data_IF_102234632588
#
_entry.id   IF_102234632588
#
_cell.length_a   1.000
_cell.length_b   1.000
_cell.length_c   1.000
_cell.angle_alpha   90.00
_cell.angle_beta   90.00
_cell.angle_gamma   90.00
#
_symmetry.space_group_name_H-M   'P 1'
#
loop_
_entity.id
_entity.type
_entity.pdbx_description
1 polymer ?
#
# COMPACT_ATOMS: atom_id res chain seq x y z
N UNK A 1 1.95 25.53 0.55
CA UNK A 1 1.39 24.26 0.13
C UNK A 1 2.92 23.46 0.98
N UNK A 2 2.45 22.05 0.67
CA UNK A 2 3.92 21.22 1.47
C UNK A 2 5.10 21.84 0.37
N UNK A 3 5.58 23.00 0.21
CA UNK A 3 6.88 22.90 0.17
C UNK A 3 8.03 22.17 0.79
N UNK A 4 9.20 21.76 0.06
CA UNK A 4 10.39 20.65 0.51
C UNK A 4 9.51 19.31 0.75
N UNK A 5 9.06 18.95 0.02
CA UNK A 5 8.48 17.24 0.05
C UNK A 5 9.39 16.53 -0.80
N UNK A 6 10.27 15.44 -0.22
CA UNK A 6 11.20 14.85 -0.92
C UNK A 6 11.00 13.36 -0.68
N UNK A 7 11.49 12.58 -1.56
CA UNK A 7 10.66 11.10 -1.68
C UNK A 7 12.00 10.18 -2.01
N UNK A 8 12.19 8.94 -1.48
CA UNK A 8 13.42 8.26 -1.68
C UNK A 8 13.18 6.31 -1.32
N UNK A 9 13.82 5.49 -1.80
CA UNK A 9 13.61 4.34 -1.22
C UNK A 9 14.41 4.50 0.20
N UNK A 10 13.38 3.13 1.34
CA UNK A 10 14.16 2.85 2.02
C UNK A 10 15.86 1.98 1.95
N UNK A 11 16.82 3.02 3.13
CA UNK A 11 17.74 2.06 3.04
C UNK A 11 18.19 1.89 4.50
N UNK A 12 18.85 0.72 4.65
CA UNK A 12 19.53 0.22 6.12
C UNK A 12 19.59 0.96 7.01
N UNK A 13 20.15 2.64 6.65
CA UNK A 13 20.30 4.27 7.54
C UNK A 13 19.05 3.67 8.54
N UNK A 14 18.00 3.97 7.68
CA UNK A 14 16.69 4.39 8.30
C UNK A 14 16.75 3.29 9.26
N UNK A 15 16.84 2.31 9.41
CA UNK A 15 16.62 1.55 10.68
C UNK A 15 16.51 1.85 12.05
N UNK A 16 15.82 2.31 12.80
CA UNK A 16 15.54 3.04 13.81
C UNK A 16 15.39 4.32 14.10
N UNK A 17 15.46 5.02 12.88
CA UNK A 17 15.61 6.57 12.16
C UNK A 17 13.77 6.85 11.52
N UNK A 18 13.16 6.04 11.19
CA UNK A 18 12.03 5.71 10.86
C UNK A 18 11.25 5.00 11.47
N UNK A 19 9.38 5.17 11.14
CA UNK A 19 8.79 4.12 11.92
C UNK A 19 9.10 3.12 11.68
N UNK A 20 8.81 1.19 11.88
CA UNK A 20 8.98 0.43 10.81
C UNK A 20 8.00 -0.69 11.76
N UNK A 21 7.33 -0.83 13.04
CA UNK A 21 6.56 -1.32 13.74
C UNK A 21 5.33 -2.34 13.01
N UNK A 22 4.37 -1.25 11.73
CA UNK A 22 4.25 -2.27 10.57
C UNK A 22 4.92 -3.29 9.97
N UNK A 23 6.33 -2.49 9.75
CA UNK A 23 6.83 -3.47 8.70
C UNK A 23 7.38 -4.91 9.13
N UNK A 24 7.68 -4.87 10.41
CA UNK A 24 8.57 -6.24 11.22
C UNK A 24 9.35 -5.98 12.10
N UNK A 25 10.41 -6.82 12.32
CA UNK A 25 11.54 -6.61 12.95
C UNK A 25 12.45 -5.67 12.42
N UNK A 26 13.73 -5.21 13.20
CA UNK A 26 14.66 -4.78 12.38
C UNK A 26 15.27 -5.62 11.55
N UNK A 27 15.68 -6.87 11.81
CA UNK A 27 16.62 -7.51 10.81
C UNK A 27 15.56 -7.96 9.95
N UNK A 28 14.44 -8.12 9.79
CA UNK A 28 13.54 -8.45 8.60
C UNK A 28 13.65 -7.53 7.83
N UNK A 29 13.62 -6.65 8.04
CA UNK A 29 13.64 -5.08 7.34
C UNK A 29 14.60 -4.80 6.66
N UNK A 30 15.76 -5.30 7.25
CA UNK A 30 17.04 -5.40 7.22
C UNK A 30 17.13 -6.12 5.32
N UNK A 31 17.08 -7.77 6.43
CA UNK A 31 17.03 -8.78 4.95
C UNK A 31 16.07 -8.57 3.83
N UNK A 32 15.08 -8.02 3.81
CA UNK A 32 14.07 -7.03 2.60
C UNK A 32 14.96 -6.20 1.47
N UNK A 33 15.82 -5.33 2.70
CA UNK A 33 16.13 -4.10 1.88
C UNK A 33 17.36 -4.62 1.24
N UNK A 34 18.49 -5.87 1.36
CA UNK A 34 19.73 -6.56 1.14
C UNK A 34 18.94 -7.09 0.01
N UNK A 35 17.87 -8.08 0.34
CA UNK A 35 17.45 -9.02 -1.18
C UNK A 35 16.78 -8.36 -1.99
N UNK A 36 16.03 -7.52 -1.87
CA UNK A 36 14.69 -6.48 -3.13
C UNK A 36 15.49 -5.42 -3.48
N UNK A 37 16.46 -4.76 -2.78
CA UNK A 37 16.91 -3.11 -2.84
C UNK A 37 16.31 -2.07 -1.72
N UNK A 38 15.14 -2.48 -1.62
CA UNK A 38 14.43 -1.24 -0.59
C UNK A 38 13.16 -1.98 0.29
N UNK A 39 12.57 -1.71 1.25
CA UNK A 39 11.12 -1.90 1.85
C UNK A 39 10.11 -1.64 2.01
N UNK A 40 10.30 0.22 1.70
CA UNK A 40 9.47 0.97 1.53
C UNK A 40 9.82 2.13 0.69
N UNK A 41 9.22 2.84 0.18
CA UNK A 41 9.42 4.49 -0.19
C UNK A 41 9.49 5.50 0.79
N UNK A 42 9.70 6.11 1.10
CA UNK A 42 9.46 7.18 2.57
C UNK A 42 9.28 8.59 1.95
N UNK A 43 8.66 9.54 2.24
CA UNK A 43 8.48 10.60 1.94
C UNK A 43 9.01 11.62 3.50
N UNK A 44 9.48 12.08 3.12
CA UNK A 44 9.70 13.85 4.05
C UNK A 44 9.47 15.16 3.73
N UNK A 45 9.45 15.52 4.84
CA UNK A 45 9.04 17.28 4.49
C UNK A 45 9.71 18.18 5.75
N UNK A 46 10.92 19.10 5.06
CA UNK A 46 12.03 19.87 5.06
C UNK A 46 13.19 18.41 6.29
N UNK A 47 13.48 17.09 6.02
CA UNK A 47 13.94 16.42 6.50
C UNK A 47 13.42 15.36 7.59
N UNK A 48 12.40 15.92 8.25
CA UNK A 48 11.85 14.82 8.83
C UNK A 48 10.47 13.79 7.91
N UNK A 49 10.87 13.00 8.27
CA UNK A 49 9.90 11.71 8.11
C UNK A 49 8.69 12.10 8.04
N UNK A 50 7.65 11.51 7.21
CA UNK A 50 6.19 12.33 7.67
C UNK A 50 5.22 11.12 6.58
N UNK A 51 6.07 10.05 6.31
CA UNK A 51 4.95 8.54 6.03
C UNK A 51 5.73 7.97 4.72
N UNK A 52 5.40 6.41 4.21
CA UNK A 52 5.88 5.65 3.83
C UNK A 52 5.36 5.17 2.95
N UNK A 53 5.02 4.32 1.80
CA UNK A 53 4.83 3.16 1.20
C UNK A 53 5.54 1.80 1.15
N UNK A 54 5.08 0.72 1.97
CA UNK A 54 5.53 -0.58 2.02
C UNK A 54 5.41 -1.05 0.72
N UNK A 55 6.50 -2.11 0.53
CA UNK A 55 6.60 -3.35 -0.14
C UNK A 55 7.13 -4.52 0.17
N UNK A 56 6.67 -5.60 -0.03
CA UNK A 56 7.32 -6.87 0.00
C UNK A 56 7.61 -7.27 -1.59
N UNK A 57 8.32 -8.59 -1.44
CA UNK A 57 8.09 -9.00 -2.51
C UNK A 57 7.05 -10.31 -2.79
N UNK A 58 6.31 -10.18 -3.86
CA UNK A 58 4.90 -11.15 -3.93
C UNK A 58 5.35 -12.61 -3.76
N UNK A 59 4.38 -13.23 -2.42
CA UNK A 59 4.84 -14.78 -2.40
C UNK A 59 2.97 -15.23 -2.55
N UNK A 60 2.79 -15.54 -3.76
CA UNK A 60 1.26 -16.75 -3.62
C UNK A 60 0.96 -17.40 -2.66
N UNK A 61 2.01 -18.10 -1.72
CA UNK A 61 1.39 -18.76 -0.61
C UNK A 61 1.35 -18.08 0.55
N UNK A 62 1.62 -16.66 0.65
CA UNK A 62 1.39 -16.32 1.67
C UNK A 62 -0.72 -16.22 2.14
N UNK A 63 -0.80 -16.04 3.74
CA UNK A 63 -2.07 -16.65 4.32
C UNK A 63 -2.03 -15.28 5.27
N UNK A 64 -3.42 -15.04 5.36
CA UNK A 64 -3.61 -13.78 6.55
C UNK A 64 -4.65 -14.52 7.09
N UNK A 65 -4.72 -14.45 8.42
CA UNK A 65 -5.77 -14.93 9.54
C UNK A 65 -7.20 -13.63 9.35
N UNK A 66 -7.45 -12.55 8.60
CA UNK A 66 -7.92 -11.39 8.49
C UNK A 66 -7.49 -10.05 7.87
N UNK A 67 -8.56 -9.20 8.08
CA UNK A 67 -8.61 -7.94 7.79
C UNK A 67 -6.76 -7.36 8.85
N UNK A 68 -6.77 -7.37 9.73
CA UNK A 68 -6.29 -6.65 10.60
C UNK A 68 -4.61 -7.30 10.74
N UNK A 69 -4.70 -8.62 10.17
CA UNK A 69 -3.26 -9.30 10.18
C UNK A 69 -2.43 -8.72 9.50
N UNK A 70 -1.32 -8.47 9.77
CA UNK A 70 0.19 -7.47 9.24
C UNK A 70 0.28 -8.25 7.59
N UNK A 71 -0.21 -9.71 7.32
CA UNK A 71 0.07 -9.96 6.49
C UNK A 71 -1.08 -10.11 5.10
N UNK A 72 -2.30 -9.50 5.48
CA UNK A 72 -3.49 -9.26 5.24
C UNK A 72 -3.27 -8.73 3.48
N UNK A 73 -2.45 -7.83 3.45
CA UNK A 73 -1.59 -6.94 2.07
C UNK A 73 -0.98 -7.44 1.21
N UNK A 74 -0.54 -8.60 1.94
CA UNK A 74 0.26 -9.76 0.89
C UNK A 74 -0.24 -11.02 1.01
N UNK A 75 -1.36 -11.59 1.06
CA UNK A 75 -2.47 -12.36 1.05
C UNK A 75 -3.52 -11.89 -0.40
N UNK A 76 -3.01 -13.03 -1.52
CA UNK A 76 -3.75 -12.29 -2.35
C UNK A 76 -4.65 -13.70 -2.65
N UNK A 77 -5.18 -14.51 -1.46
CA UNK A 77 -5.88 -15.84 -2.20
C UNK A 77 -7.38 -15.82 -2.69
N UNK A 78 -7.93 -14.72 -2.55
CA UNK A 78 -9.45 -14.26 -2.93
C UNK A 78 -9.20 -14.11 -4.03
N UNK A 79 -7.67 -13.59 -4.87
CA UNK A 79 -7.69 -13.76 -6.60
C UNK A 79 -7.49 -14.82 -7.07
N UNK A 80 -8.42 -14.92 -8.23
CA UNK A 80 -8.87 -15.97 -9.08
C UNK A 80 -8.27 -16.04 -10.62
N UNK A 81 -7.49 -14.52 -10.56
CA UNK A 81 -7.16 -14.53 -11.85
C UNK A 81 -5.46 -14.50 -11.70
N UNK A 82 -4.47 -15.43 -12.42
CA UNK A 82 -2.98 -15.48 -12.32
C UNK A 82 -2.13 -14.37 -12.22
N UNK A 83 -1.55 -14.35 -10.98
CA UNK A 83 -0.37 -13.49 -10.65
C UNK A 83 1.19 -13.51 -11.28
N UNK A 84 1.67 -12.51 -11.68
CA UNK A 84 3.15 -12.78 -11.90
C UNK A 84 3.67 -13.14 -10.69
N UNK A 85 4.60 -14.45 -10.92
CA UNK A 85 4.83 -14.84 -9.31
C UNK A 85 6.13 -14.06 -9.05
N UNK A 86 7.19 -13.58 -10.21
CA UNK A 86 8.29 -12.38 -9.57
C UNK A 86 7.78 -11.23 -9.80
N UNK A 87 7.27 -10.43 -9.06
CA UNK A 87 6.91 -8.99 -8.47
C UNK A 87 6.89 -8.14 -7.15
N UNK A 88 6.71 -7.62 -6.93
CA UNK A 88 6.51 -6.61 -5.54
C UNK A 88 4.69 -6.63 -5.32
N UNK A 89 4.49 -6.95 -4.11
CA UNK A 89 2.91 -6.65 -3.53
C UNK A 89 3.05 -4.84 -2.61
N UNK A 90 2.13 -4.08 -2.81
CA UNK A 90 2.36 -3.10 -2.16
C UNK A 90 1.55 -3.76 -0.79
N UNK A 91 2.26 -3.11 0.21
CA UNK A 91 1.42 -3.68 1.70
C UNK A 91 0.28 -2.85 1.82
N UNK A 92 1.49 -1.26 2.67
CA UNK A 92 0.27 -0.42 3.13
C UNK A 92 1.28 1.08 3.04
N UNK A 93 0.08 2.07 2.95
CA UNK A 93 0.45 3.69 2.82
C UNK A 93 0.36 4.16 4.35
N UNK A 94 1.41 4.67 4.93
CA UNK A 94 1.77 4.90 6.30
C UNK A 94 1.74 6.47 6.33
N UNK A 95 0.87 7.03 5.10
CA UNK A 95 1.19 8.78 5.55
C UNK A 95 0.72 9.80 6.41
N UNK A 96 1.56 10.11 6.70
CA UNK A 96 1.31 11.48 8.04
C UNK A 96 1.49 10.64 9.50
N UNK A 97 2.23 8.96 9.30
CA UNK A 97 2.89 8.65 10.34
C UNK A 97 4.76 9.05 11.01
N UNK A 98 4.36 9.63 11.72
CA UNK A 98 5.84 10.46 12.00
C UNK A 98 6.28 9.99 13.53
N UNK A 99 5.82 8.29 13.93
CA UNK A 99 6.47 7.69 15.03
C UNK A 99 5.57 6.26 15.09
N UNK A 100 6.14 5.17 15.66
CA UNK A 100 5.83 4.10 15.81
C UNK A 100 4.30 3.95 16.22
N UNK A 101 3.39 5.13 17.02
CA UNK A 101 2.06 4.92 17.24
C UNK A 101 1.20 4.61 15.68
N UNK A 102 -0.07 4.26 16.39
CA UNK A 102 -1.16 4.29 14.92
C UNK A 102 -1.88 5.94 14.81
N UNK A 103 -1.41 7.09 15.44
CA UNK A 103 -1.52 8.19 15.36
C UNK A 103 -1.24 8.97 13.76
N UNK A 104 -2.04 9.62 13.30
CA UNK A 104 -1.90 10.15 11.83
C UNK A 104 -2.00 11.37 11.91
N UNK A 105 -0.84 12.12 11.38
CA UNK A 105 -0.54 13.99 11.32
C UNK A 105 -1.68 14.04 10.16
N UNK A 106 -2.74 14.89 10.10
CA UNK A 106 -3.83 14.96 9.59
C UNK A 106 -3.08 16.18 8.26
N UNK A 107 -2.56 17.30 8.73
CA UNK A 107 -1.67 17.96 7.91
C UNK A 107 -1.31 17.44 6.66
N UNK A 108 -0.60 16.22 6.67
CA UNK A 108 0.05 15.31 5.34
C UNK A 108 -1.66 14.17 4.49
N UNK A 109 -2.63 14.36 5.35
CA UNK A 109 -3.71 13.66 4.53
C UNK A 109 -4.16 14.76 3.50
N UNK A 110 -4.82 13.70 2.16
CA UNK A 110 -5.57 14.76 1.05
C UNK A 110 -4.72 15.61 0.35
N UNK A 111 -3.12 15.64 0.52
CA UNK A 111 -2.59 16.35 -0.28
C UNK A 111 -1.29 15.93 -1.12
N UNK A 112 -2.18 14.48 -1.66
CA UNK A 112 -1.11 13.89 -2.55
C UNK A 112 0.05 13.19 -2.35
N UNK A 113 0.86 12.94 -1.11
CA UNK A 113 1.78 12.43 -0.61
C UNK A 113 1.92 10.92 -1.45
N UNK A 114 0.63 10.41 -0.54
CA UNK A 114 0.74 8.70 -1.26
C UNK A 114 0.49 8.47 -2.66
N UNK A 115 0.23 8.82 -3.57
CA UNK A 115 0.22 9.23 -5.11
C UNK A 115 1.89 9.50 -5.51
N UNK A 116 2.38 10.55 -4.96
CA UNK A 116 3.88 10.57 -5.23
C UNK A 116 5.02 9.38 -4.39
N UNK A 117 4.37 8.66 -3.44
CA UNK A 117 5.32 8.07 -3.27
C UNK A 117 4.78 6.71 -4.27
N UNK A 118 3.74 6.57 -4.39
CA UNK A 118 3.54 5.10 -5.61
C UNK A 118 4.15 5.39 -6.96
N UNK A 119 4.40 6.84 -7.24
CA UNK A 119 5.44 7.40 -8.53
C UNK A 119 6.71 7.13 -8.67
N UNK A 120 6.99 7.42 -7.32
CA UNK A 120 8.71 6.76 -6.93
C UNK A 120 8.40 5.26 -6.57
N UNK A 121 7.93 4.77 -6.39
CA UNK A 121 8.58 2.92 -6.41
C UNK A 121 8.41 2.65 -7.54
N UNK A 122 6.87 3.13 -8.90
CA UNK A 122 6.71 2.55 -9.64
C UNK A 122 8.44 3.09 -10.48
N UNK A 123 9.23 4.36 -10.63
CA UNK A 123 10.14 4.55 -11.08
C UNK A 123 11.28 3.45 -10.56
N UNK A 124 11.52 3.14 -9.28
CA UNK A 124 12.69 2.36 -8.85
C UNK A 124 12.59 0.87 -9.03
N UNK A 125 11.07 0.64 -9.48
CA UNK A 125 10.38 -0.96 -9.44
C UNK A 125 10.71 -0.80 -11.49
N UNK A 126 10.77 0.20 -12.30
CA UNK A 126 11.53 0.11 -13.77
C UNK A 126 12.88 0.34 -13.81
N UNK A 127 13.50 0.87 -12.96
CA UNK A 127 14.97 0.78 -12.58
C UNK A 127 15.48 -0.60 -12.11
N UNK A 128 14.90 -1.08 -11.46
CA UNK A 128 15.32 -2.70 -11.12
C UNK A 128 14.61 -3.68 -11.19
N UNK A 129 14.56 -3.53 -12.87
CA UNK A 129 13.91 -4.39 -13.69
C UNK A 129 12.53 -5.32 -13.03
N UNK A 130 11.89 -4.91 -11.61
CA UNK A 130 10.76 -5.74 -11.16
C UNK A 130 9.72 -5.99 -12.88
N UNK A 131 9.42 -7.32 -12.80
CA UNK A 131 8.31 -7.80 -13.46
C UNK A 131 7.19 -7.06 -13.57
N UNK A 132 6.46 -6.95 -12.17
CA UNK A 132 5.00 -6.80 -11.76
C UNK A 132 4.82 -5.61 -10.51
N UNK A 133 4.44 -4.93 -10.01
CA UNK A 133 3.83 -4.56 -8.99
C UNK A 133 2.64 -4.74 -9.04
N UNK A 134 1.87 -5.45 -7.53
CA UNK A 134 1.00 -5.96 -7.35
C UNK A 134 0.10 -5.25 -6.06
N UNK A 135 -1.38 -4.44 -6.06
CA UNK A 135 -2.05 -3.83 -5.08
C UNK A 135 -3.15 -4.34 -5.02
N UNK A 136 -3.47 -4.24 -3.73
CA UNK A 136 -5.01 -3.98 -3.16
C UNK A 136 -5.49 -2.65 -3.62
N UNK A 137 -6.24 -2.39 -3.83
CA UNK A 137 -7.02 -1.22 -4.31
C UNK A 137 -8.13 -1.28 -3.17
N UNK A 138 -8.56 0.03 -2.35
CA UNK A 138 -9.29 0.25 -1.73
C UNK A 138 -10.95 0.59 -2.57
N UNK A 139 -11.72 0.48 -2.02
CA UNK A 139 -13.32 1.84 -1.87
C UNK A 139 -12.82 3.17 -1.79
N UNK A 140 -13.18 3.89 -2.60
CA UNK A 140 -13.00 5.56 -2.72
C UNK A 140 -13.40 6.09 -1.60
N UNK A 141 -13.51 5.67 -0.31
CA UNK A 141 -14.50 6.25 0.41
C UNK A 141 -13.89 6.54 1.71
N UNK A 142 -12.90 7.99 1.56
CA UNK A 142 -11.96 8.46 2.94
C UNK A 142 -12.07 7.84 4.09
N UNK A 143 -12.94 7.54 4.76
CA UNK A 143 -12.98 6.77 5.59
C UNK A 143 -12.50 5.39 6.09
N UNK A 144 -12.70 4.91 4.75
CA UNK A 144 -11.97 3.62 4.36
C UNK A 144 -10.86 3.42 3.74
N UNK A 145 -10.36 4.33 3.27
CA UNK A 145 -8.92 4.83 2.43
C UNK A 145 -8.08 5.14 3.63
N UNK A 146 -8.32 5.81 4.85
CA UNK A 146 -7.80 6.16 5.80
C UNK A 146 -7.49 5.22 6.83
N UNK A 147 -8.79 4.19 7.18
CA UNK A 147 -8.66 3.07 7.93
C UNK A 147 -7.86 2.03 7.76
N UNK A 148 -7.80 1.45 5.87
CA UNK A 148 -7.20 0.50 5.46
C UNK A 148 -5.55 0.72 5.56
N UNK A 149 -5.15 2.24 5.18
CA UNK A 149 -3.78 2.70 4.55
C UNK A 149 -3.74 2.14 3.07
N UNK A 150 -4.60 2.45 2.21
CA UNK A 150 -4.70 2.15 1.11
C UNK A 150 -4.90 2.78 -0.02
N UNK A 151 -4.95 2.97 -0.96
CA UNK A 151 -5.30 3.75 -2.06
C UNK A 151 -6.48 3.39 -2.76
N UNK A 152 -7.35 4.17 -3.72
CA UNK A 152 -8.59 3.19 -4.88
C UNK A 152 -7.68 3.32 -5.85
N UNK A 153 -8.53 2.61 -6.57
CA UNK A 153 -8.44 1.85 -8.23
C UNK A 153 -8.00 3.58 -9.01
N UNK A 154 -8.82 4.52 -8.79
CA UNK A 154 -8.37 5.89 -9.68
C UNK A 154 -7.08 6.54 -9.11
N UNK A 155 -5.89 5.60 -8.09
CA UNK A 155 -4.74 6.13 -8.13
C UNK A 155 -4.03 5.35 -8.90
N UNK A 156 -4.27 4.05 -9.16
CA UNK A 156 -3.76 3.12 -9.58
C UNK A 156 -3.57 3.11 -11.50
N UNK A 157 -5.14 3.65 -11.61
CA UNK A 157 -5.24 3.36 -13.12
C UNK A 157 -4.44 3.93 -14.37
N UNK A 158 -4.28 5.77 -13.89
CA UNK A 158 -3.42 6.38 -14.59
C UNK A 158 -1.94 5.77 -14.70
N UNK A 159 -1.45 5.23 -13.39
CA UNK A 159 -0.47 4.60 -13.08
C UNK A 159 0.17 3.30 -14.02
N UNK A 160 -0.98 3.16 -15.39
CA UNK A 160 -0.69 1.84 -15.98
C UNK A 160 -1.02 0.24 -15.52
N UNK A 161 -1.77 0.33 -14.02
CA UNK A 161 -2.60 -0.71 -13.15
C UNK A 161 -3.38 -0.95 -14.52
N UNK A 162 -4.09 -2.57 -14.60
CA UNK A 162 -5.37 -2.92 -14.43
C UNK A 162 -5.99 -3.80 -13.65
N UNK A 163 -7.36 -3.73 -13.40
CA UNK A 163 -7.95 -4.14 -12.39
C UNK A 163 -8.24 -5.35 -13.06
N UNK A 164 -7.63 -6.99 -12.19
CA UNK A 164 -7.77 -8.22 -12.69
C UNK A 164 -8.76 -9.04 -12.30
N UNK A 165 -9.14 -8.43 -10.88
CA UNK A 165 -10.10 -8.89 -9.75
C UNK A 165 -10.61 -7.95 -8.99
N UNK A 166 -11.98 -8.54 -8.55
CA UNK A 166 -12.61 -7.74 -7.36
C UNK A 166 -13.28 -8.86 -6.02
N UNK A 167 -13.49 -8.35 -4.85
CA UNK A 167 -14.27 -9.17 -4.15
C UNK A 167 -14.31 -8.04 -3.20
N UNK A 168 -16.05 -8.48 -2.53
CA UNK A 168 -16.19 -8.19 -1.07
C UNK A 168 -15.49 -8.06 -0.13
N UNK A 169 -15.02 -7.58 0.84
CA UNK A 169 -13.61 -7.98 1.82
C UNK A 169 -14.60 -7.77 3.26
N UNK A 170 -15.66 -9.11 3.65
CA UNK A 170 -16.47 -9.54 4.72
C UNK A 170 -16.39 -8.63 6.20
N UNK A 171 -14.86 -8.72 6.61
CA UNK A 171 -14.70 -8.22 7.33
C UNK A 171 -14.29 -6.58 7.57
N UNK A 172 -14.24 -5.58 6.41
CA UNK A 172 -14.47 -4.38 6.17
C UNK A 172 -16.02 -3.77 6.25
N UNK A 173 -16.61 -4.93 5.37
CA UNK A 173 -18.18 -4.33 5.35
C UNK A 173 -19.08 -4.71 6.72
N UNK A 174 -18.36 -5.76 7.25
CA UNK A 174 -19.02 -5.31 9.17
C UNK A 174 -18.53 -4.09 9.68
N UNK A 175 -17.23 -3.41 9.65
CA UNK A 175 -16.43 -2.40 9.96
C UNK A 175 -17.15 -1.25 9.59
N UNK A 176 -17.37 -1.40 8.41
CA UNK A 176 -18.14 -0.12 8.25
C UNK A 176 -19.60 0.30 8.31
N UNK A 177 -20.18 -1.24 8.36
CA UNK A 177 -21.45 -1.60 9.11
C UNK A 177 -21.58 -1.01 10.50
N UNK A 178 -20.75 -1.51 11.34
CA UNK A 178 -20.30 -1.00 12.65
C UNK A 178 -20.24 0.26 12.94
N UNK A 179 -19.33 1.15 12.02
CA UNK A 179 -18.95 2.70 12.20
C UNK A 179 -19.61 3.16 11.61
N UNK A 180 -20.94 2.91 10.47
CA UNK A 180 -21.64 4.02 10.32
C UNK A 180 -21.31 4.73 9.00
N UNK A 181 -20.33 4.34 8.12
CA UNK A 181 -19.11 5.17 7.64
C UNK A 181 -19.86 5.57 6.50
N UNK A 182 -21.18 5.26 5.62
CA UNK A 182 -21.69 5.50 4.62
C UNK A 182 -22.84 5.80 4.84
N UNK A 183 -23.28 6.35 6.01
CA UNK A 183 -24.88 6.57 6.22
C UNK A 183 -25.96 5.03 6.10
N UNK A 184 -26.68 5.28 6.45
CA UNK A 184 -28.27 4.57 5.93
C UNK A 184 -28.23 4.53 4.62
N UNK A 185 -28.36 3.60 4.57
CA UNK A 185 -29.19 2.78 3.18
C UNK A 185 -28.23 2.75 1.98
N UNK A 186 -26.76 3.19 2.26
CA UNK A 186 -25.71 2.81 1.60
C UNK A 186 -25.12 1.42 1.45
N UNK A 187 -25.26 1.13 0.37
CA UNK A 187 -24.42 -0.15 -0.61
C UNK A 187 -23.47 -0.25 0.13
N UNK A 188 -23.22 -1.19 1.06
CA UNK A 188 -21.96 -1.77 2.02
C UNK A 188 -21.34 -2.83 1.25
N UNK A 189 -21.62 -3.20 0.49
CA UNK A 189 -20.49 -4.24 -0.48
C UNK A 189 -19.58 -3.42 -1.74
N UNK A 190 -20.50 -2.30 -1.98
CA UNK A 190 -19.73 -1.25 -2.83
C UNK A 190 -18.76 -0.57 -1.90
N UNK A 191 -19.01 -0.44 -0.33
CA UNK A 191 -18.50 0.01 0.01
C UNK A 191 -16.98 -0.77 1.15
N UNK A 192 -17.12 -1.96 0.72
CA UNK A 192 -15.78 -3.02 1.29
C UNK A 192 -15.63 -3.65 -0.47
N UNK A 193 -15.89 -3.17 -1.65
CA UNK A 193 -15.83 -3.79 -2.61
C UNK A 193 -13.86 -3.50 -2.96
N UNK A 194 -13.02 -4.37 -2.55
CA UNK A 194 -11.38 -4.17 -2.62
C UNK A 194 -11.13 -4.97 -4.30
N UNK A 195 -10.02 -4.55 -5.06
CA UNK A 195 -9.51 -4.73 -5.99
C UNK A 195 -8.22 -5.10 -5.84
N UNK A 196 -8.25 -6.24 -7.16
CA UNK A 196 -6.59 -6.42 -7.57
C UNK A 196 -6.06 -5.46 -8.59
N UNK A 197 -5.29 -4.47 -8.63
CA UNK A 197 -4.53 -3.76 -9.43
C UNK A 197 -3.06 -4.22 -10.06
N UNK A 198 -2.67 -4.61 -10.87
CA UNK A 198 -1.35 -5.25 -11.20
C UNK A 198 -0.88 -4.30 -12.39
N UNK A 199 0.27 -3.86 -11.96
CA UNK A 199 0.67 -3.22 -13.63
C UNK A 199 2.13 -4.17 -14.14
N UNK A 200 2.28 -4.15 -15.36
CA UNK A 200 3.36 -5.14 -15.69
C UNK A 200 4.47 -4.02 -16.31
N UNK A 201 5.77 -4.40 -16.05
CA UNK A 201 7.03 -4.08 -16.94
C UNK A 201 6.60 -4.11 -18.33
N UNK A 202 7.03 -2.72 -18.80
CA UNK A 202 6.73 -2.96 -20.38
C UNK A 202 5.09 -2.69 -21.12
N UNK A 203 4.41 -3.41 -20.67
CA UNK A 203 3.04 -2.63 -20.80
C UNK A 203 2.23 -3.96 -21.57
N UNK A 204 3.01 -4.43 -21.67
CA UNK A 204 2.22 -6.10 -22.28
C UNK A 204 1.37 -6.84 -21.96
N UNK A 205 -0.17 -6.70 -21.53
CA UNK A 205 -1.21 -7.81 -21.42
C UNK A 205 -0.65 -9.01 -21.86
N UNK A 206 -0.85 -9.99 -21.10
CA UNK A 206 -0.68 -11.13 -21.41
C UNK A 206 -2.52 -11.97 -21.92
#
# INVERSE_FOLDING_TARGET
MLDDLTFRPMTLDDIGHVPIGHQGTPSEVAARIESLGTSAILAFHSGRHVGQLQLRPYVPAVRSAGLFDPLYWGDFSMVEAPLPAAGVCIHCYHVGQVDDSDERDTRYQGVGIGARLLDVLLAWADEHEIPAVIAKAVPPYRPVTTFMGGQPASIYLPRGFSIVDSWVEGELREVIETKGWLGEGADLDAGARMRCAVRLRGGERT
#
